data_IF_769014484486
#
_entry.id   IF_769014484486
#
_cell.length_a   1.000
_cell.length_b   1.000
_cell.length_c   1.000
_cell.angle_alpha   90.00
_cell.angle_beta   90.00
_cell.angle_gamma   90.00
#
_symmetry.space_group_name_H-M   'P 1'
#
loop_
_entity.id
_entity.type
_entity.pdbx_description
1 polymer ?
#
# COMPACT_ATOMS: atom_id res chain seq x y z
N UNK A 1 11.11 -28.85 -17.57
CA UNK A 1 9.79 -28.28 -18.15
C UNK A 1 8.67 -28.03 -16.31
N UNK A 2 8.90 -27.47 -15.96
CA UNK A 2 8.35 -26.64 -14.90
C UNK A 2 7.16 -26.30 -15.51
N UNK A 3 5.94 -26.80 -14.59
CA UNK A 3 4.76 -25.94 -14.89
C UNK A 3 4.52 -24.39 -14.13
N UNK A 4 4.25 -23.59 -15.07
CA UNK A 4 4.23 -22.12 -14.76
C UNK A 4 3.37 -22.22 -13.74
N UNK A 5 3.43 -21.68 -12.42
CA UNK A 5 2.33 -21.21 -11.89
C UNK A 5 1.38 -19.61 -12.46
N UNK A 6 0.52 -19.62 -12.96
CA UNK A 6 -0.20 -18.95 -13.31
C UNK A 6 -1.38 -18.16 -12.40
N UNK A 7 -1.58 -17.58 -11.87
CA UNK A 7 -2.29 -16.39 -10.88
C UNK A 7 -1.96 -15.71 -10.41
N UNK A 8 -2.39 -14.51 -10.71
CA UNK A 8 -2.79 -13.35 -9.63
C UNK A 8 -2.05 -12.51 -8.87
N UNK A 9 -0.97 -11.71 -9.05
CA UNK A 9 -0.60 -10.90 -8.25
C UNK A 9 -0.98 -9.48 -7.45
N UNK A 10 -1.75 -10.05 -6.77
CA UNK A 10 -3.07 -9.36 -5.86
C UNK A 10 -2.65 -8.62 -4.48
N UNK A 11 -1.93 -9.05 -4.05
CA UNK A 11 -1.68 -8.75 -2.73
C UNK A 11 -0.21 -8.72 -2.12
N UNK A 12 0.89 -8.20 -2.54
CA UNK A 12 1.93 -7.49 -2.46
C UNK A 12 2.17 -6.05 -2.57
N UNK A 13 1.04 -5.90 -3.73
CA UNK A 13 0.48 -4.17 -4.14
C UNK A 13 -0.75 -4.07 -4.47
N UNK A 14 -1.99 -4.96 -3.85
CA UNK A 14 -2.77 -4.52 -4.71
C UNK A 14 -4.14 -5.90 -4.44
N UNK A 15 -4.38 -5.77 -3.00
CA UNK A 15 -5.35 -6.22 -2.78
C UNK A 15 -6.46 -4.91 -3.13
N UNK A 16 -7.60 -4.48 -3.87
CA UNK A 16 -7.84 -4.19 -4.20
C UNK A 16 -9.47 -3.46 -2.97
N UNK A 17 -9.22 -2.93 -1.79
CA UNK A 17 -9.74 -2.88 -0.93
C UNK A 17 -10.24 -1.64 -1.02
N UNK A 18 -11.68 -1.40 -1.44
CA UNK A 18 -12.24 -0.37 -1.65
C UNK A 18 -12.72 0.09 -0.23
N UNK A 19 -12.15 1.47 0.10
CA UNK A 19 -12.00 2.18 1.03
C UNK A 19 -13.31 3.17 0.96
N UNK A 20 -14.82 2.29 0.68
CA UNK A 20 -15.65 3.08 0.01
C UNK A 20 -16.17 3.80 1.60
N UNK A 21 -16.00 4.21 2.59
CA UNK A 21 -16.04 5.09 3.80
C UNK A 21 -16.31 6.43 3.54
N UNK A 22 -18.09 6.81 2.93
CA UNK A 22 -18.30 7.99 2.59
C UNK A 22 -19.04 8.25 3.95
N UNK A 23 -17.99 9.36 4.81
CA UNK A 23 -18.64 9.77 5.92
C UNK A 23 -20.31 10.38 5.91
N UNK A 24 -20.65 9.58 6.51
CA UNK A 24 -22.52 10.02 6.90
C UNK A 24 -22.15 11.09 7.35
N UNK A 25 -23.25 12.31 7.20
CA UNK A 25 -23.53 13.38 8.07
C UNK A 25 -24.36 13.08 8.94
N UNK A 26 -23.41 13.27 10.78
CA UNK A 26 -23.89 12.92 11.50
C UNK A 26 -25.52 13.49 11.94
N UNK A 27 -26.68 12.82 11.95
CA UNK A 27 -27.94 13.29 12.41
C UNK A 27 -27.98 13.83 13.32
N UNK A 28 -27.72 15.25 13.62
CA UNK A 28 -28.46 15.61 14.82
C UNK A 28 -29.54 15.54 15.15
N UNK A 29 -29.64 14.29 16.40
CA UNK A 29 -31.03 14.01 17.18
C UNK A 29 -31.25 15.27 17.93
N UNK A 30 -32.09 16.30 17.73
CA UNK A 30 -32.71 16.97 18.95
C UNK A 30 -34.08 15.84 19.84
N UNK A 31 -33.72 16.54 21.38
CA UNK A 31 -34.71 16.02 22.32
C UNK A 31 -36.23 16.28 21.92
N UNK A 32 -36.78 15.03 21.91
CA UNK A 32 -38.35 14.29 21.96
C UNK A 32 -38.27 13.84 23.00
N UNK A 33 -39.68 14.83 23.88
CA UNK A 33 -40.06 14.23 25.26
C UNK A 33 -41.44 14.31 24.83
N UNK A 34 -42.38 12.70 24.94
CA UNK A 34 -43.83 12.43 24.49
C UNK A 34 -43.38 10.68 24.64
N UNK A 35 -44.78 10.51 25.82
CA UNK A 35 -45.12 9.14 25.71
C UNK A 35 -46.04 8.68 24.72
N UNK A 36 -45.75 7.30 23.94
CA UNK A 36 -46.15 6.32 23.62
C UNK A 36 -47.23 6.21 23.44
N UNK A 37 -48.55 5.65 22.99
CA UNK A 37 -49.60 5.11 23.12
C UNK A 37 -49.28 3.24 22.88
N UNK A 38 -50.20 2.82 23.83
CA UNK A 38 -49.78 0.91 24.38
C UNK A 38 -50.84 0.59 22.37
N UNK A 39 -49.43 -0.43 21.45
CA UNK A 39 -50.26 -0.75 20.02
C UNK A 39 -51.21 -1.73 20.74
N UNK A 40 -52.65 -2.27 20.46
CA UNK A 40 -53.63 -3.56 20.44
C UNK A 40 -52.74 -4.06 19.25
N UNK A 41 -53.06 -5.76 19.70
CA UNK A 41 -51.93 -7.04 18.89
C UNK A 41 -53.55 -6.74 17.91
N UNK A 42 -53.34 -6.60 16.69
CA UNK A 42 -53.68 -6.67 15.29
C UNK A 42 -53.41 -7.89 14.63
N UNK A 43 -54.51 -8.86 14.62
CA UNK A 43 -53.96 -10.29 14.08
C UNK A 43 -53.79 -10.05 12.60
N UNK A 44 -53.01 -9.72 11.80
CA UNK A 44 -52.60 -9.63 10.49
C UNK A 44 -51.50 -11.19 10.20
N UNK A 45 -51.97 -11.81 9.27
CA UNK A 45 -51.26 -12.90 8.85
C UNK A 45 -49.70 -13.05 8.15
N UNK A 46 -49.12 -12.87 8.50
CA UNK A 46 -47.79 -12.75 8.32
C UNK A 46 -47.52 -14.06 6.93
N UNK A 47 -47.87 -13.84 6.27
CA UNK A 47 -47.17 -14.42 4.84
C UNK A 47 -45.64 -14.47 4.94
N UNK A 48 -44.80 -15.48 5.59
CA UNK A 48 -44.09 -15.75 5.28
C UNK A 48 -43.07 -15.81 4.29
N UNK A 49 -42.56 -14.64 3.36
CA UNK A 49 -42.08 -15.46 2.14
C UNK A 49 -40.74 -15.72 2.36
N UNK A 50 -40.27 -16.91 1.45
CA UNK A 50 -39.78 -17.78 2.07
C UNK A 50 -37.86 -17.12 1.64
N UNK A 51 -37.08 -16.67 2.33
CA UNK A 51 -36.21 -16.26 2.31
C UNK A 51 -35.49 -16.87 0.53
N UNK A 52 -34.63 -15.88 -0.33
CA UNK A 52 -34.51 -15.85 -1.46
C UNK A 52 -33.41 -16.83 -1.76
N UNK A 53 -33.24 -18.07 -2.61
CA UNK A 53 -32.26 -19.44 -2.84
C UNK A 53 -31.41 -18.65 -3.36
N UNK A 54 -30.49 -19.41 -3.06
CA UNK A 54 -29.02 -18.93 -3.62
C UNK A 54 -28.82 -18.07 -4.93
N UNK A 55 -29.52 -18.85 -6.12
CA UNK A 55 -29.54 -18.54 -7.50
C UNK A 55 -30.67 -17.57 -8.03
N UNK A 56 -31.37 -17.23 -6.87
CA UNK A 56 -31.99 -15.76 -7.15
C UNK A 56 -31.45 -14.51 -6.21
N UNK A 57 -30.11 -14.69 -5.53
CA UNK A 57 -29.37 -13.87 -4.87
C UNK A 57 -28.31 -13.49 -5.87
N UNK A 58 -28.14 -14.71 -6.48
CA UNK A 58 -26.84 -14.37 -7.64
C UNK A 58 -27.24 -14.02 -9.15
N UNK A 59 -28.55 -14.14 -9.25
CA UNK A 59 -29.68 -13.81 -10.48
C UNK A 59 -29.56 -11.81 -10.01
N UNK A 60 -29.81 -11.70 -8.74
CA UNK A 60 -30.13 -10.16 -8.33
C UNK A 60 -28.94 -9.23 -8.64
N UNK A 61 -27.43 -10.15 -8.00
CA UNK A 61 -26.22 -9.69 -7.74
C UNK A 61 -25.94 -9.19 -9.40
N UNK A 62 -26.27 -10.07 -10.51
CA UNK A 62 -25.64 -10.14 -11.43
C UNK A 62 -26.25 -8.77 -12.30
N UNK A 63 -28.21 -8.60 -12.18
CA UNK A 63 -28.64 -7.64 -12.67
C UNK A 63 -27.99 -6.06 -12.14
N UNK A 64 -27.55 -6.06 -10.81
CA UNK A 64 -27.01 -4.78 -10.09
C UNK A 64 -25.96 -4.52 -10.70
N UNK A 65 -25.16 -5.15 -10.99
CA UNK A 65 -23.39 -5.35 -11.63
C UNK A 65 -23.74 -5.07 -12.88
N UNK A 66 -24.23 -5.20 -13.60
CA UNK A 66 -24.72 -5.14 -15.13
C UNK A 66 -25.07 -3.49 -15.06
N UNK A 67 -26.04 -3.27 -14.36
CA UNK A 67 -26.53 -1.97 -14.07
C UNK A 67 -25.32 -0.93 -13.48
N UNK A 68 -24.44 -1.15 -12.66
CA UNK A 68 -23.73 -0.36 -12.17
C UNK A 68 -22.57 -0.16 -13.45
N UNK A 69 -22.36 -1.01 -13.72
CA UNK A 69 -21.10 -1.05 -14.99
C UNK A 69 -21.52 -0.41 -15.75
N UNK A 70 -22.19 -0.29 -16.39
CA UNK A 70 -23.09 0.53 -17.65
C UNK A 70 -23.45 2.18 -17.30
N UNK A 71 -23.24 2.26 -16.27
CA UNK A 71 -23.51 3.62 -15.18
C UNK A 71 -21.70 4.09 -15.14
N UNK A 72 -21.14 3.56 -14.26
CA UNK A 72 -19.43 3.81 -14.37
C UNK A 72 -18.98 3.77 -15.48
N UNK A 73 -19.12 2.89 -17.22
CA UNK A 73 -18.54 2.74 -17.99
C UNK A 73 -18.93 4.30 -18.49
N UNK A 74 -19.92 4.82 -18.39
CA UNK A 74 -20.81 6.02 -19.23
C UNK A 74 -19.62 7.27 -18.59
N UNK A 75 -19.47 7.46 -17.13
CA UNK A 75 -18.39 8.53 -16.57
C UNK A 75 -17.04 8.16 -16.73
N UNK A 76 -16.64 6.77 -16.93
CA UNK A 76 -15.27 6.58 -17.00
C UNK A 76 -14.68 6.88 -18.52
N UNK A 77 -15.78 6.88 -19.59
CA UNK A 77 -15.57 6.76 -20.81
C UNK A 77 -14.67 5.76 -21.12
N UNK A 78 -15.04 4.50 -20.55
CA UNK A 78 -14.44 3.00 -21.66
C UNK A 78 -15.54 2.21 -21.21
N UNK A 79 -16.10 1.77 -22.63
CA UNK A 79 -16.97 1.06 -23.22
C UNK A 79 -16.82 -0.46 -22.36
N UNK A 80 -17.82 -1.34 -21.84
CA UNK A 80 -17.37 -2.71 -21.21
C UNK A 80 -17.44 -3.62 -22.48
N UNK A 81 -16.12 -4.62 -22.53
CA UNK A 81 -15.82 -5.38 -23.39
C UNK A 81 -16.55 -6.74 -23.27
N UNK A 82 -16.74 -6.98 -22.12
CA UNK A 82 -17.82 -7.98 -22.07
C UNK A 82 -18.19 -7.89 -20.49
N UNK A 83 -19.38 -8.83 -20.42
CA UNK A 83 -20.19 -8.95 -19.32
C UNK A 83 -19.45 -8.99 -18.01
N UNK A 84 -19.82 -8.95 -16.57
CA UNK A 84 -19.27 -8.71 -15.36
C UNK A 84 -20.12 -9.87 -14.32
N UNK A 85 -19.82 -10.47 -13.87
CA UNK A 85 -20.72 -11.31 -12.89
C UNK A 85 -20.77 -10.92 -11.71
N UNK A 86 -22.29 -11.42 -11.08
CA UNK A 86 -22.26 -10.93 -9.65
C UNK A 86 -22.51 -11.85 -9.07
N UNK A 87 -21.85 -11.99 -7.59
CA UNK A 87 -21.80 -13.03 -6.77
C UNK A 87 -22.37 -11.87 -5.41
N UNK A 88 -23.12 -12.91 -4.23
CA UNK A 88 -23.08 -11.80 -2.62
C UNK A 88 -22.72 -13.03 -2.19
N UNK A 89 -21.64 -12.96 -1.13
CA UNK A 89 -20.90 -13.96 -0.07
C UNK A 89 -20.73 -13.33 1.38
N UNK A 90 -20.43 -14.03 2.11
CA UNK A 90 -20.85 -13.67 3.10
C UNK A 90 -19.02 -12.59 3.92
N UNK A 91 -19.18 -12.27 4.72
CA UNK A 91 -17.17 -11.46 5.17
C UNK A 91 -16.95 -12.61 5.50
N UNK A 92 -16.83 -13.92 6.22
CA UNK A 92 -15.80 -14.84 5.83
C UNK A 92 -15.79 -15.85 4.90
N UNK A 93 -16.36 -15.57 3.78
CA UNK A 93 -16.23 -16.27 2.59
C UNK A 93 -15.14 -15.44 1.72
N UNK A 94 -15.01 -14.20 2.03
CA UNK A 94 -14.55 -12.95 1.62
C UNK A 94 -13.15 -13.33 1.94
N UNK A 95 -13.22 -13.00 3.32
CA UNK A 95 -11.63 -13.16 3.98
C UNK A 95 -11.45 -14.91 3.70
N UNK A 96 -12.07 -15.07 3.63
CA UNK A 96 -10.93 -16.69 3.11
C UNK A 96 -10.70 -16.89 1.32
N UNK A 97 -11.73 -16.14 0.56
CA UNK A 97 -10.97 -15.66 -0.47
C UNK A 97 -9.76 -15.35 -0.56
N UNK A 98 -9.23 -14.08 0.03
CA UNK A 98 -8.04 -13.55 0.15
C UNK A 98 -6.95 -14.41 1.12
N UNK A 99 -7.44 -14.86 1.87
CA UNK A 99 -6.33 -15.76 2.27
C UNK A 99 -5.57 -16.99 1.54
N UNK A 100 -7.11 -17.57 0.66
CA UNK A 100 -6.53 -18.25 -0.44
C UNK A 100 -5.48 -17.44 -1.56
N UNK A 101 -5.94 -16.40 -2.05
CA UNK A 101 -4.90 -15.50 -2.88
C UNK A 101 -3.40 -14.94 -2.50
N UNK A 102 -3.78 -14.91 -1.53
CA UNK A 102 -2.61 -14.74 -0.69
C UNK A 102 -1.57 -15.68 -0.43
N UNK A 103 -2.05 -16.98 0.05
CA UNK A 103 -0.83 -18.21 0.49
C UNK A 103 -0.79 -18.25 -1.39
N UNK A 104 -1.34 -18.03 -2.81
CA UNK A 104 -1.53 -18.88 -3.83
C UNK A 104 -0.50 -17.73 -4.82
N UNK A 105 -0.63 -16.61 -4.77
CA UNK A 105 -0.47 -15.76 -4.97
C UNK A 105 1.00 -14.78 -4.80
N UNK A 106 1.56 -14.87 -3.75
CA UNK A 106 2.74 -13.99 -3.00
C UNK A 106 3.34 -15.60 -2.54
N UNK A 107 4.89 -15.62 -3.22
CA UNK A 107 5.52 -16.41 -2.37
C UNK A 107 6.13 -15.98 -1.16
N UNK A 108 6.05 -16.86 -0.05
CA UNK A 108 5.92 -16.94 1.57
C UNK A 108 7.43 -16.43 2.11
N UNK A 109 8.40 -16.19 1.11
CA UNK A 109 9.55 -15.75 1.47
C UNK A 109 9.69 -14.52 1.49
N UNK A 110 8.56 -13.77 0.22
CA UNK A 110 8.21 -12.19 0.40
C UNK A 110 7.79 -11.98 1.75
N UNK A 111 6.46 -12.55 2.03
CA UNK A 111 5.74 -12.58 3.00
C UNK A 111 6.34 -12.08 4.70
N UNK A 112 7.74 -13.36 4.59
CA UNK A 112 8.61 -13.76 5.48
C UNK A 112 9.15 -12.17 5.79
N UNK A 113 10.14 -11.90 4.50
CA UNK A 113 10.82 -11.17 4.68
C UNK A 113 10.49 -9.27 4.71
N UNK A 114 9.04 -8.95 4.09
CA UNK A 114 8.31 -7.89 4.64
C UNK A 114 8.60 -8.12 6.34
N UNK A 115 8.06 -8.71 6.74
CA UNK A 115 7.74 -8.61 8.41
C UNK A 115 9.18 -8.48 9.09
N UNK A 116 10.09 -9.26 9.03
CA UNK A 116 11.45 -9.16 8.94
C UNK A 116 12.33 -7.93 8.66
N UNK A 117 11.95 -7.12 7.55
CA UNK A 117 12.89 -5.99 7.23
C UNK A 117 11.60 -4.95 8.24
N UNK A 118 10.40 -5.03 8.06
CA UNK A 118 9.76 -3.56 9.30
C UNK A 118 10.32 -3.97 10.62
N UNK A 119 10.23 -5.11 11.27
CA UNK A 119 10.76 -5.31 12.52
C UNK A 119 12.06 -5.20 12.70
N UNK A 120 13.27 -5.14 11.30
CA UNK A 120 15.02 -4.41 11.50
C UNK A 120 14.51 -3.25 11.80
N UNK A 121 13.67 -2.65 10.98
CA UNK A 121 13.69 -1.21 10.73
C UNK A 121 12.72 -0.63 11.78
N UNK A 122 12.49 -1.19 12.94
CA UNK A 122 11.50 -0.43 14.09
C UNK A 122 10.49 -0.76 13.94
N UNK A 123 9.67 -0.86 13.35
CA UNK A 123 8.13 0.02 12.75
C UNK A 123 7.31 -0.98 13.11
N UNK A 124 7.63 -2.07 13.90
CA UNK A 124 6.66 -3.18 14.11
C UNK A 124 7.55 -3.97 15.20
N UNK A 125 6.40 -4.64 16.40
CA UNK A 125 7.47 -5.22 17.84
C UNK A 125 7.54 -6.20 16.92
N UNK A 126 8.34 -7.42 17.72
CA UNK A 126 8.60 -8.46 17.77
C UNK A 126 7.80 -9.58 17.13
N UNK A 127 6.75 -9.75 17.93
CA UNK A 127 5.47 -10.09 18.04
C UNK A 127 4.36 -10.54 16.49
N UNK A 128 4.48 -9.20 16.02
CA UNK A 128 4.08 -8.93 14.96
C UNK A 128 4.00 -9.80 13.85
N UNK A 129 2.86 -10.70 13.45
CA UNK A 129 3.42 -11.18 12.16
C UNK A 129 2.33 -10.60 10.55
N UNK A 130 3.22 -10.32 9.93
CA UNK A 130 2.57 -9.50 8.78
C UNK A 130 1.87 -9.85 8.07
N UNK A 131 1.60 -11.22 7.42
CA UNK A 131 -0.17 -11.78 6.73
C UNK A 131 -0.84 -11.80 8.06
N UNK A 132 -0.91 -11.70 9.26
CA UNK A 132 -1.98 -11.54 10.42
C UNK A 132 -2.27 -10.03 10.52
N UNK A 133 -1.26 -9.39 10.82
CA UNK A 133 -1.83 -7.93 10.23
C UNK A 133 -2.42 -7.10 9.09
N UNK A 134 -1.98 -7.92 7.55
CA UNK A 134 -2.07 -7.95 6.20
C UNK A 134 -3.72 -7.94 6.57
N UNK A 135 -4.61 -9.08 6.53
CA UNK A 135 -5.33 -9.89 6.99
C UNK A 135 -6.78 -9.05 7.99
N UNK A 136 -5.86 -8.36 8.86
CA UNK A 136 -6.64 -7.33 9.52
C UNK A 136 -7.38 -6.51 9.30
N UNK A 137 -6.44 -5.53 8.35
CA UNK A 137 -6.62 -4.58 7.42
C UNK A 137 -7.66 -4.56 6.77
N UNK A 138 -7.33 -5.89 5.94
CA UNK A 138 -8.61 -6.30 4.51
C UNK A 138 -9.53 -6.74 5.03
N UNK A 139 -9.94 -7.90 6.25
CA UNK A 139 -10.68 -8.01 6.53
C UNK A 139 -11.80 -7.03 7.19
N UNK A 140 -11.62 -5.88 7.65
CA UNK A 140 -12.17 -4.42 8.39
C UNK A 140 -12.43 -3.79 7.06
N UNK A 141 -11.72 -3.62 6.24
CA UNK A 141 -11.92 -2.92 4.58
C UNK A 141 -12.40 -2.73 3.91
N UNK A 142 -12.53 -4.26 3.44
CA UNK A 142 -12.80 -5.24 2.36
C UNK A 142 -14.36 -4.91 2.49
N UNK A 143 -15.08 -4.61 0.92
CA UNK A 143 -16.69 -4.49 1.15
C UNK A 143 -16.63 -5.32 0.02
N UNK A 144 -16.34 -5.12 -1.27
CA UNK A 144 -16.00 -5.94 -1.89
C UNK A 144 -15.04 -6.35 -3.06
N UNK A 145 -15.07 -7.16 -3.95
CA UNK A 145 -14.02 -7.26 -4.85
C UNK A 145 -14.18 -7.59 -6.08
N UNK A 146 -13.47 -7.11 -7.05
CA UNK A 146 -13.26 -7.71 -8.80
C UNK A 146 -12.28 -9.02 -8.68
N UNK A 147 -12.49 -9.71 -8.67
CA UNK A 147 -11.69 -10.75 -9.48
C UNK A 147 -11.47 -11.19 -10.80
N UNK A 148 -10.48 -10.50 -11.70
CA UNK A 148 -9.98 -10.55 -12.93
C UNK A 148 -9.88 -12.05 -13.41
N UNK A 149 -9.67 -13.49 -12.65
CA UNK A 149 -9.72 -14.44 -13.46
C UNK A 149 -11.27 -14.98 -13.67
N UNK A 150 -11.94 -15.10 -12.80
CA UNK A 150 -13.17 -15.54 -12.56
C UNK A 150 -14.11 -14.25 -13.71
N UNK A 151 -13.98 -13.08 -14.16
CA UNK A 151 -14.11 -11.79 -14.30
C UNK A 151 -15.79 -12.06 -13.75
N UNK A 152 -16.08 -11.88 -11.86
CA UNK A 152 -16.47 -11.54 -11.14
C UNK A 152 -16.39 -10.28 -10.15
N UNK A 153 -17.60 -9.91 -9.75
CA UNK A 153 -17.79 -8.68 -8.47
C UNK A 153 -18.20 -9.86 -7.35
N UNK A 154 -17.32 -9.76 -6.63
CA UNK A 154 -18.31 -10.39 -5.20
C UNK A 154 -18.02 -9.34 -4.52
N UNK A 155 -19.67 -9.23 -4.17
CA UNK A 155 -20.41 -8.11 -2.93
C UNK A 155 -20.45 -8.72 -1.76
N UNK A 156 -20.30 -7.92 -0.55
CA UNK A 156 -20.26 -8.36 0.45
C UNK A 156 -22.29 -8.49 0.96
N UNK A 157 -23.12 -9.31 1.62
CA UNK A 157 -24.51 -9.49 1.84
C UNK A 157 -25.06 -8.44 2.73
N UNK A 158 -24.38 -7.56 3.23
CA UNK A 158 -24.40 -6.78 4.86
C UNK A 158 -24.42 -5.37 3.81
N UNK A 159 -23.99 -5.35 2.25
CA UNK A 159 -23.72 -3.89 2.05
C UNK A 159 -24.75 -2.99 1.44
N UNK A 160 -25.20 -2.06 1.88
CA UNK A 160 -26.60 -1.63 1.05
C UNK A 160 -26.39 0.05 1.40
N UNK A 161 -27.21 0.71 0.28
CA UNK A 161 -27.34 1.91 -0.09
C UNK A 161 -26.01 2.88 -0.84
N UNK A 162 -25.71 3.89 -0.50
CA UNK A 162 -24.75 4.39 -0.55
C UNK A 162 -23.07 3.84 -0.61
N UNK A 163 -22.80 3.02 0.57
CA UNK A 163 -21.71 1.87 0.48
C UNK A 163 -21.55 1.04 -0.54
N UNK A 164 -22.89 0.63 -0.68
CA UNK A 164 -23.38 -0.44 -2.10
C UNK A 164 -22.68 -0.07 -3.35
N UNK A 165 -23.17 1.17 -3.67
CA UNK A 165 -23.06 1.64 -4.84
C UNK A 165 -21.93 2.66 -5.28
N UNK A 166 -20.53 3.11 -3.81
CA UNK A 166 -19.57 3.56 -4.01
C UNK A 166 -18.68 2.47 -4.41
N UNK A 167 -18.58 0.87 -3.93
CA UNK A 167 -17.88 0.14 -3.75
C UNK A 167 -18.10 -1.15 -5.26
N UNK A 168 -19.47 -0.80 -5.99
CA UNK A 168 -19.37 -1.43 -7.16
C UNK A 168 -18.85 -0.46 -8.05
N UNK A 169 -19.00 1.07 -7.76
CA UNK A 169 -19.02 2.27 -8.97
C UNK A 169 -16.69 1.62 -9.12
N UNK A 170 -16.57 1.81 -7.89
CA UNK A 170 -15.03 1.23 -7.50
C UNK A 170 -14.31 -0.08 -8.40
N UNK A 171 -14.95 -0.86 -8.04
CA UNK A 171 -14.53 -2.54 -8.07
C UNK A 171 -14.84 -2.40 -9.97
N UNK A 172 -16.13 -2.18 -10.04
CA UNK A 172 -15.80 -2.35 -11.69
C UNK A 172 -15.08 -0.97 -12.89
N UNK A 173 -14.87 -0.44 -12.11
CA UNK A 173 -13.80 0.16 -13.13
C UNK A 173 -12.86 -0.98 -13.33
N UNK A 174 -12.26 -1.32 -11.99
CA UNK A 174 -11.40 -2.69 -12.22
C UNK A 174 -11.53 -3.41 -13.20
N UNK A 175 -13.03 -3.94 -13.34
CA UNK A 175 -13.46 -4.99 -14.31
C UNK A 175 -13.15 -3.81 -16.04
N UNK A 176 -13.25 -2.98 -15.62
CA UNK A 176 -13.36 -2.00 -17.32
C UNK A 176 -11.46 -1.90 -17.68
N UNK A 177 -10.49 -1.64 -16.43
CA UNK A 177 -9.33 -1.52 -16.66
C UNK A 177 -8.86 -3.33 -17.20
N UNK A 178 -9.26 -3.82 -16.75
CA UNK A 178 -9.24 -5.47 -16.72
C UNK A 178 -9.21 -5.95 -17.87
N UNK A 179 -10.52 -5.41 -18.68
CA UNK A 179 -10.65 -5.75 -20.51
C UNK A 179 -9.95 -4.92 -21.18
N UNK A 180 -9.87 -3.62 -20.35
CA UNK A 180 -9.00 -2.92 -21.45
C UNK A 180 -7.46 -3.05 -21.52
N UNK A 181 -6.81 -2.89 -20.41
CA UNK A 181 -5.26 -3.01 -20.30
C UNK A 181 -4.66 -4.23 -19.65
N UNK A 182 -5.57 -5.52 -19.32
CA UNK A 182 -5.43 -6.67 -19.04
C UNK A 182 -4.49 -6.32 -17.48
N UNK A 183 -5.43 -5.95 -16.14
CA UNK A 183 -5.43 -5.45 -15.16
C UNK A 183 -4.08 -6.71 -14.09
N UNK A 184 -4.99 -8.21 -14.22
CA UNK A 184 -3.95 -9.32 -14.21
C UNK A 184 -2.79 -9.60 -14.12
N UNK A 185 -2.49 -9.40 -15.70
CA UNK A 185 -1.16 -9.65 -16.04
C UNK A 185 -0.18 -8.42 -15.27
N UNK A 186 -0.55 -7.05 -15.11
CA UNK A 186 0.10 -6.39 -14.75
C UNK A 186 0.44 -6.31 -13.67
N UNK A 187 -0.39 -6.98 -12.59
CA UNK A 187 -0.12 -7.00 -11.19
C UNK A 187 0.60 -8.53 -10.86
N UNK A 188 0.82 -9.55 -11.76
CA UNK A 188 1.05 -10.61 -11.50
C UNK A 188 2.52 -10.36 -11.04
N UNK A 189 2.94 -11.61 -9.81
CA UNK A 189 4.07 -11.09 -8.93
C UNK A 189 5.12 -11.32 -10.35
N UNK A 190 6.40 -10.24 -9.94
CA UNK A 190 7.56 -10.08 -10.43
C UNK A 190 8.87 -9.77 -9.87
N UNK A 191 9.47 -10.62 -10.04
CA UNK A 191 10.93 -10.30 -8.87
C UNK A 191 11.85 -9.06 -9.26
N UNK A 192 12.16 -8.00 -8.79
CA UNK A 192 12.82 -6.84 -8.77
C UNK A 192 11.91 -5.80 -9.50
N UNK A 193 10.49 -6.37 -9.11
CA UNK A 193 9.45 -5.16 -9.98
C UNK A 193 8.78 -4.65 -8.97
N UNK A 194 8.72 -4.08 -7.55
CA UNK A 194 8.54 -3.91 -6.52
C UNK A 194 7.68 -2.64 -6.34
N UNK A 195 8.38 -1.64 -6.61
CA UNK A 195 8.23 -0.49 -7.60
C UNK A 195 7.14 0.01 -7.95
N UNK A 196 7.85 -0.70 -9.67
CA UNK A 196 7.11 -0.56 -10.70
C UNK A 196 5.60 -0.98 -10.45
N UNK A 197 5.43 -1.98 -9.90
CA UNK A 197 4.27 -2.67 -9.55
C UNK A 197 3.18 -1.70 -8.57
N UNK A 198 3.84 -0.82 -7.58
CA UNK A 198 3.24 -0.28 -6.99
C UNK A 198 2.68 0.91 -7.57
N UNK A 199 3.26 1.50 -8.75
CA UNK A 199 3.14 2.48 -9.21
C UNK A 199 2.21 2.33 -10.20
N UNK A 200 1.89 1.11 -11.12
CA UNK A 200 0.64 0.44 -11.77
C UNK A 200 -0.69 0.45 -11.17
N UNK A 201 -0.13 -0.38 -9.75
CA UNK A 201 -1.39 0.12 -8.94
C UNK A 201 -1.72 1.09 -8.22
N UNK A 202 -1.17 2.34 -8.07
CA UNK A 202 -1.34 3.71 -8.05
C UNK A 202 -2.03 3.98 -9.15
N UNK A 203 -1.90 3.63 -10.12
CA UNK A 203 -2.71 4.30 -11.35
C UNK A 203 -3.80 3.54 -11.36
N UNK A 204 -3.68 2.41 -11.49
CA UNK A 204 -5.32 1.50 -11.04
C UNK A 204 -6.10 2.10 -10.28
N UNK A 205 -5.92 2.11 -8.90
CA UNK A 205 -6.18 2.64 -7.37
C UNK A 205 -6.76 4.03 -7.61
N UNK A 206 -6.19 5.12 -8.14
CA UNK A 206 -6.39 6.16 -8.46
C UNK A 206 -7.60 6.77 -10.06
N UNK A 207 -7.16 5.81 -10.52
CA UNK A 207 -8.39 5.83 -11.60
C UNK A 207 -9.75 5.43 -11.15
N UNK A 208 -9.96 4.71 -10.50
CA UNK A 208 -11.07 3.22 -10.08
C UNK A 208 -11.63 4.86 -9.06
N UNK A 209 -10.95 5.15 -8.01
CA UNK A 209 -11.37 6.50 -7.15
C UNK A 209 -11.53 7.78 -7.83
N UNK A 210 -10.92 7.74 -8.93
CA UNK A 210 -11.35 9.40 -9.27
C UNK A 210 -12.50 9.31 -10.29
N UNK A 211 -13.40 7.87 -10.85
CA UNK A 211 -14.07 7.66 -11.26
C UNK A 211 -15.02 7.28 -10.44
N UNK A 212 -15.26 6.63 -8.76
CA UNK A 212 -16.12 6.60 -8.02
C UNK A 212 -16.51 8.15 -7.45
N UNK A 213 -15.90 8.87 -7.52
CA UNK A 213 -16.10 10.18 -6.86
C UNK A 213 -16.88 11.31 -7.93
N UNK A 214 -16.75 10.48 -8.66
CA UNK A 214 -17.27 11.09 -9.69
C UNK A 214 -19.12 10.90 -9.90
N UNK A 215 -19.35 9.56 -9.96
CA UNK A 215 -20.68 8.61 -9.67
C UNK A 215 -21.16 9.42 -8.85
N UNK A 216 -20.23 9.47 -7.40
CA UNK A 216 -21.13 9.92 -5.77
C UNK A 216 -21.27 10.93 -6.29
N UNK A 217 -21.06 11.84 -6.74
CA UNK A 217 -21.11 13.56 -6.79
C UNK A 217 -21.65 13.27 -8.21
N UNK A 218 -22.33 12.85 -9.11
CA UNK A 218 -23.01 13.17 -10.41
C UNK A 218 -24.18 13.59 -10.19
N UNK A 219 -25.01 13.86 -9.53
CA UNK A 219 -26.27 14.49 -9.31
C UNK A 219 -25.79 16.45 -8.86
N UNK A 220 -24.30 16.24 -8.21
CA UNK A 220 -24.70 17.72 -8.31
C UNK A 220 -22.90 18.80 -9.07
N UNK A 221 -23.00 17.44 -10.33
CA UNK A 221 -22.44 17.74 -11.12
C UNK A 221 -20.50 18.36 -11.07
N UNK A 222 -20.31 18.01 -9.33
CA UNK A 222 -18.74 17.40 -9.38
C UNK A 222 -17.77 16.43 -9.24
N UNK A 223 -16.82 17.06 -10.11
CA UNK A 223 -16.02 15.98 -10.62
C UNK A 223 -14.40 15.71 -9.32
N UNK A 224 -14.27 14.36 -9.35
CA UNK A 224 -12.97 13.85 -8.74
C UNK A 224 -11.59 15.40 -8.73
N UNK A 225 -11.12 16.23 -10.23
CA UNK A 225 -10.06 16.99 -10.58
C UNK A 225 -10.32 18.18 -9.96
N UNK A 226 -11.99 18.33 -9.93
CA UNK A 226 -12.46 20.00 -9.36
C UNK A 226 -12.15 19.88 -7.73
N UNK A 227 -11.99 19.18 -7.65
CA UNK A 227 -12.12 19.15 -5.57
C UNK A 227 -10.24 19.30 -5.52
N UNK A 228 -10.51 20.43 -4.16
CA UNK A 228 -9.49 20.24 -3.50
C UNK A 228 -8.11 18.90 -2.92
N UNK A 229 -7.06 19.14 -3.13
CA UNK A 229 -6.09 17.93 -2.98
C UNK A 229 -6.33 17.53 -1.51
N UNK A 230 -6.07 18.83 -0.27
CA UNK A 230 -6.55 18.87 0.62
C UNK A 230 -7.94 18.29 1.74
N UNK A 231 -8.65 17.97 0.65
CA UNK A 231 -9.98 17.04 0.78
C UNK A 231 -9.61 15.88 1.33
N UNK A 232 -8.75 15.22 -0.06
CA UNK A 232 -8.28 14.13 -0.32
C UNK A 232 -7.73 13.64 1.13
N UNK A 233 -6.44 14.31 1.72
CA UNK A 233 -5.54 14.27 2.55
C UNK A 233 -6.45 13.94 3.85
N UNK A 234 -7.20 14.52 4.14
CA UNK A 234 -8.09 14.84 4.82
C UNK A 234 -9.14 13.11 5.34
N UNK A 235 -9.79 13.01 3.94
CA UNK A 235 -10.50 11.59 3.64
C UNK A 235 -9.23 10.43 4.31
N UNK A 236 -7.83 10.37 3.74
CA UNK A 236 -7.03 9.20 4.41
C UNK A 236 -6.56 9.07 5.26
N UNK A 237 -6.50 10.46 5.89
CA UNK A 237 -6.13 10.44 7.67
C UNK A 237 -7.83 10.03 8.12
N UNK A 238 -8.68 9.93 7.83
CA UNK A 238 -9.94 9.51 8.59
C UNK A 238 -9.73 8.06 8.23
N UNK A 239 -9.92 7.17 6.93
CA UNK A 239 -9.80 6.14 6.94
C UNK A 239 -8.76 5.48 7.52
N UNK A 240 -7.68 5.66 7.47
CA UNK A 240 -6.34 4.86 8.39
C UNK A 240 -6.67 5.38 9.83
N UNK A 241 -7.52 5.60 10.12
CA UNK A 241 -7.61 5.74 12.02
C UNK A 241 -8.94 4.59 12.00
N UNK A 242 -9.32 3.86 11.35
CA UNK A 242 -10.47 2.72 11.61
C UNK A 242 -10.08 1.65 12.18
N UNK A 243 -8.91 0.98 11.43
CA UNK A 243 -8.21 -0.36 12.53
C UNK A 243 -7.37 -0.20 13.91
N UNK A 244 -7.84 -1.06 14.65
CA UNK A 244 -7.16 -0.38 16.13
C UNK A 244 -6.27 -1.73 16.14
N UNK A 245 -4.93 -1.43 16.65
CA UNK A 245 -3.92 -2.77 16.65
C UNK A 245 -3.20 -3.22 15.47
N UNK A 246 -3.44 -2.27 14.59
CA UNK A 246 -2.49 -2.88 13.45
C UNK A 246 -1.29 -1.26 13.32
N UNK A 247 -0.22 -1.58 12.91
CA UNK A 247 1.03 -0.92 13.02
C UNK A 247 0.70 -0.02 11.93
N UNK A 248 0.94 1.98 12.44
CA UNK A 248 0.63 2.53 11.42
C UNK A 248 0.84 2.22 9.42
N UNK A 249 2.39 1.59 10.03
CA UNK A 249 3.19 1.64 8.31
C UNK A 249 2.08 0.69 7.28
N UNK A 250 1.61 -0.15 8.05
CA UNK A 250 0.43 -1.60 7.14
C UNK A 250 -0.38 -0.48 6.71
N UNK A 251 -0.96 0.33 7.86
CA UNK A 251 -2.38 0.94 7.17
C UNK A 251 -1.65 2.12 6.16
N UNK A 252 -1.01 2.91 6.40
CA UNK A 252 -0.39 3.43 5.51
C UNK A 252 0.01 3.17 4.35
N UNK A 253 0.90 2.01 4.21
CA UNK A 253 0.74 1.08 2.94
C UNK A 253 0.05 0.84 2.06
N UNK A 254 -0.88 0.47 2.33
CA UNK A 254 -2.20 0.12 1.70
C UNK A 254 -2.93 1.36 1.65
N UNK A 255 -3.27 2.01 2.21
CA UNK A 255 -4.05 3.55 1.96
C UNK A 255 -3.07 4.45 0.63
N UNK A 256 -2.03 4.55 0.39
CA UNK A 256 -0.92 4.94 -0.25
C UNK A 256 -1.23 5.11 -1.44
N UNK A 257 -1.51 4.19 -2.58
CA UNK A 257 -1.69 4.06 -3.82
C UNK A 257 -2.74 4.70 -4.00
N UNK A 258 -3.79 4.59 -3.13
CA UNK A 258 -4.95 5.30 -3.49
C UNK A 258 -4.64 7.02 -3.45
N UNK A 259 -4.45 7.62 -2.67
CA UNK A 259 -4.07 9.00 -1.95
C UNK A 259 -3.31 9.51 -3.15
N UNK A 260 -2.01 8.93 -3.58
CA UNK A 260 -1.33 9.16 -4.93
C UNK A 260 -2.01 8.63 -6.35
N UNK A 261 -2.54 7.99 -6.37
CA UNK A 261 -2.95 7.52 -7.36
C UNK A 261 -3.64 8.30 -7.97
N UNK A 262 -4.93 8.76 -7.02
CA UNK A 262 -5.73 9.94 -6.97
C UNK A 262 -5.61 11.12 -7.52
N UNK A 263 -4.50 11.33 -6.76
CA UNK A 263 -3.52 12.77 -7.01
C UNK A 263 -3.01 12.81 -8.68
N UNK A 264 -2.58 11.65 -8.94
CA UNK A 264 -1.96 11.73 -10.46
C UNK A 264 -2.90 11.63 -11.39
N UNK A 265 -3.76 10.64 -11.04
CA UNK A 265 -4.89 10.61 -12.26
C UNK A 265 -5.89 11.88 -12.39
N UNK A 266 -6.16 12.87 -10.82
CA UNK A 266 -6.94 13.85 -11.34
C UNK A 266 -6.11 15.12 -11.76
N UNK A 267 -4.64 15.19 -11.72
CA UNK A 267 -3.43 16.37 -12.34
C UNK A 267 -3.95 15.45 -13.80
N UNK A 268 -3.68 14.26 -14.32
CA UNK A 268 -3.89 14.05 -15.35
C UNK A 268 -5.12 14.31 -16.08
N UNK A 269 -6.51 14.50 -15.51
CA UNK A 269 -7.52 14.58 -16.18
C UNK A 269 -8.18 16.44 -15.91
N UNK A 270 -7.23 17.01 -15.18
CA UNK A 270 -7.08 18.31 -15.28
C UNK A 270 -6.53 18.81 -16.60
N UNK A 271 -5.89 18.13 -16.86
CA UNK A 271 -5.28 18.73 -18.46
C UNK A 271 -5.73 18.42 -19.61
N UNK A 272 -6.19 16.77 -19.51
CA UNK A 272 -6.70 16.31 -20.76
C UNK A 272 -8.57 14.70 -20.36
N UNK A 273 -9.03 15.46 -19.48
CA UNK A 273 -9.83 14.53 -19.31
C UNK A 273 -9.40 12.95 -19.08
N UNK A 274 -10.56 12.12 -19.02
CA UNK A 274 -10.47 10.50 -19.55
C UNK A 274 -9.26 10.33 -20.64
N UNK A 275 -9.11 11.05 -21.32
CA UNK A 275 -8.41 10.56 -22.44
C UNK A 275 -6.63 10.54 -22.05
N UNK A 276 -5.93 11.55 -21.61
CA UNK A 276 -5.02 11.59 -20.62
C UNK A 276 -4.61 10.35 -19.54
N UNK A 277 -5.88 10.04 -18.94
CA UNK A 277 -5.79 8.71 -18.54
C UNK A 277 -5.26 7.31 -18.96
N UNK A 278 -6.38 7.69 -19.86
CA UNK A 278 -5.94 6.42 -21.09
C UNK A 278 -4.47 6.77 -22.06
N UNK A 279 -3.91 7.53 -21.91
CA UNK A 279 -2.51 7.59 -22.46
C UNK A 279 -1.77 7.18 -21.28
N UNK A 280 -1.83 7.37 -20.08
CA UNK A 280 -1.25 6.84 -18.67
C UNK A 280 -1.43 5.27 -18.80
N UNK A 281 -2.22 4.80 -18.91
CA UNK A 281 -2.74 3.03 -19.25
C UNK A 281 -1.46 2.79 -20.56
N UNK A 282 -1.70 3.24 -21.40
CA UNK A 282 -0.84 3.21 -22.85
C UNK A 282 0.40 3.28 -22.55
N UNK A 283 1.43 4.16 -21.83
CA UNK A 283 2.76 3.89 -21.32
C UNK A 283 2.37 4.51 -19.79
N UNK A 284 2.57 3.43 -19.20
CA UNK A 284 2.67 3.48 -17.59
C UNK A 284 3.38 4.12 -17.01
N UNK A 285 3.39 4.52 -15.84
CA UNK A 285 4.63 4.83 -14.94
C UNK A 285 5.80 4.03 -14.50
N UNK A 286 6.42 4.49 -14.88
CA UNK A 286 8.20 3.58 -14.57
C UNK A 286 8.33 3.26 -12.80
N UNK A 287 7.47 4.49 -12.19
CA UNK A 287 7.90 4.22 -11.01
C UNK A 287 7.29 5.15 -10.04
N UNK A 288 6.85 4.55 -8.78
CA UNK A 288 6.09 5.20 -8.07
C UNK A 288 6.30 6.81 -7.90
N UNK A 289 7.78 6.95 -8.20
CA UNK A 289 8.31 8.36 -8.28
C UNK A 289 7.67 9.03 -9.23
N UNK A 290 7.19 8.78 -10.43
CA UNK A 290 6.11 9.04 -11.51
C UNK A 290 4.69 9.80 -10.88
N UNK A 291 4.48 8.70 -10.33
CA UNK A 291 3.15 8.79 -9.44
C UNK A 291 2.87 10.04 -8.79
N UNK A 292 4.29 10.07 -7.88
CA UNK A 292 4.55 11.36 -6.70
C UNK A 292 4.86 12.31 -7.41
N UNK A 293 5.27 12.60 -8.64
CA UNK A 293 6.29 13.72 -9.20
C UNK A 293 5.91 14.03 -11.01
N UNK A 294 4.52 14.49 -11.06
CA UNK A 294 3.99 14.65 -12.42
C UNK A 294 4.58 14.91 -13.73
N UNK A 295 5.71 16.00 -13.34
CA UNK A 295 6.55 16.35 -13.83
C UNK A 295 7.76 14.91 -14.38
N UNK A 296 7.97 14.19 -13.28
CA UNK A 296 8.87 13.39 -14.02
C UNK A 296 8.47 11.82 -14.80
N UNK A 297 7.05 12.23 -14.44
CA UNK A 297 6.28 11.39 -15.55
C UNK A 297 6.31 11.93 -17.16
N UNK A 298 6.47 13.04 -17.21
CA UNK A 298 6.41 13.89 -18.02
C UNK A 298 7.56 13.68 -18.86
N UNK A 299 8.53 14.30 -17.84
CA UNK A 299 10.12 13.89 -18.73
C UNK A 299 10.66 12.20 -19.39
N UNK A 300 9.29 11.04 -18.67
CA UNK A 300 9.77 9.98 -19.19
C UNK A 300 10.95 9.44 -18.30
N UNK A 301 11.15 9.94 -17.12
CA UNK A 301 12.29 9.53 -16.18
C UNK A 301 12.57 8.13 -15.75
N UNK A 302 13.40 7.38 -16.32
CA UNK A 302 13.29 5.76 -15.65
C UNK A 302 13.96 5.99 -14.40
N UNK A 303 13.51 5.24 -12.99
CA UNK A 303 14.83 5.18 -12.25
C UNK A 303 15.93 4.68 -12.60
N UNK A 304 17.23 4.37 -11.44
CA UNK A 304 18.24 4.12 -12.50
C UNK A 304 17.98 2.79 -11.41
N UNK A 305 18.64 1.88 -12.71
CA UNK A 305 18.85 0.03 -11.46
C UNK A 305 20.08 0.24 -10.67
N UNK A 306 19.80 -0.78 -10.34
CA UNK A 306 20.45 -0.75 -9.21
C UNK A 306 21.37 -2.38 -8.96
N UNK A 307 22.53 -2.85 -9.38
CA UNK A 307 22.74 -4.35 -9.42
C UNK A 307 22.75 -4.55 -8.20
N UNK A 308 22.25 -6.60 -7.83
CA UNK A 308 22.05 -7.12 -6.82
C UNK A 308 23.52 -6.95 -6.00
N UNK A 309 23.55 -6.88 -5.06
CA UNK A 309 24.30 -6.84 -4.05
C UNK A 309 25.55 -8.20 -4.33
N UNK A 310 26.68 -7.50 -3.66
CA UNK A 310 27.62 -8.49 -3.75
C UNK A 310 27.84 -9.55 -2.60
N UNK A 311 26.80 -10.37 -2.31
CA UNK A 311 27.32 -10.84 -0.54
C UNK A 311 28.34 -11.55 -0.17
N UNK A 312 29.54 -11.78 -0.81
CA UNK A 312 30.73 -12.07 -0.52
C UNK A 312 31.37 -11.11 0.04
N UNK A 313 30.92 -9.93 0.23
CA UNK A 313 30.82 -8.65 1.13
C UNK A 313 30.34 -8.96 2.54
N UNK A 314 29.59 -9.90 2.75
CA UNK A 314 28.59 -9.81 3.87
C UNK A 314 29.13 -11.48 5.04
N UNK A 315 30.20 -12.16 4.14
CA UNK A 315 30.40 -13.74 4.56
C UNK A 315 29.41 -14.34 3.91
N UNK A 316 29.27 -15.78 4.17
CA UNK A 316 28.83 -16.75 3.55
C UNK A 316 27.16 -17.04 4.28
N UNK A 317 26.60 -16.39 3.47
CA UNK A 317 25.16 -15.86 3.28
C UNK A 317 24.49 -16.24 2.07
N UNK A 318 23.17 -16.49 2.45
CA UNK A 318 21.93 -16.48 1.53
C UNK A 318 21.30 -15.68 1.00
N UNK A 319 20.77 -15.23 -0.07
CA UNK A 319 19.95 -14.23 -0.17
C UNK A 319 18.37 -14.73 0.10
N UNK A 320 17.65 -14.31 0.87
CA UNK A 320 16.21 -14.93 1.23
C UNK A 320 15.31 -13.80 0.57
N UNK A 321 15.65 -12.56 0.42
CA UNK A 321 14.75 -11.77 -0.78
C UNK A 321 15.33 -10.24 -0.94
N UNK A 322 15.03 -9.98 -2.49
CA UNK A 322 15.95 -8.54 -3.08
C UNK A 322 14.79 -7.98 -3.62
N UNK A 323 14.48 -6.97 -3.59
CA UNK A 323 13.62 -5.70 -4.54
C UNK A 323 13.52 -4.40 -4.38
N UNK A 324 12.82 -3.96 -5.58
CA UNK A 324 12.94 -2.18 -5.76
C UNK A 324 11.84 -1.84 -4.57
N UNK A 325 11.90 -0.78 -3.44
CA UNK A 325 10.89 -0.34 -3.27
C UNK A 325 10.26 0.80 -3.50
N UNK A 326 11.31 1.86 -3.76
CA UNK A 326 10.47 3.37 -4.53
C UNK A 326 10.46 4.08 -3.33
N UNK A 327 10.09 5.38 -4.36
CA UNK A 327 10.19 6.72 -3.34
C UNK A 327 8.65 6.40 -2.40
N UNK A 328 7.62 6.12 -2.77
CA UNK A 328 6.41 6.05 -2.12
C UNK A 328 6.48 5.14 -0.86
N UNK A 329 7.16 4.10 -1.01
CA UNK A 329 7.45 2.87 0.13
C UNK A 329 8.35 3.85 1.25
N UNK A 330 9.35 4.45 0.64
CA UNK A 330 10.53 5.21 1.46
C UNK A 330 9.50 6.48 2.23
N UNK A 331 8.76 7.26 1.71
CA UNK A 331 7.44 8.17 2.42
C UNK A 331 6.72 7.73 3.31
N UNK A 332 6.20 6.60 3.30
CA UNK A 332 5.46 5.62 4.30
C UNK A 332 6.36 5.41 5.08
N UNK A 333 7.70 5.21 5.10
CA UNK A 333 8.40 4.45 6.01
C UNK A 333 8.58 5.73 7.05
N UNK A 334 9.06 7.16 6.33
CA UNK A 334 9.84 8.37 7.32
C UNK A 334 8.20 8.87 7.66
N UNK A 335 7.53 8.76 7.59
CA UNK A 335 6.45 9.36 8.28
C UNK A 335 6.12 8.16 9.23
N UNK A 336 7.01 7.09 10.07
CA UNK A 336 6.94 6.50 11.15
C UNK A 336 8.04 7.32 11.99
N UNK A 337 8.91 8.11 11.17
CA UNK A 337 9.73 8.71 12.12
C UNK A 337 9.35 10.22 12.34
N UNK A 338 8.92 10.97 11.38
CA UNK A 338 8.46 12.12 11.53
C UNK A 338 7.23 12.59 10.61
N UNK A 339 6.53 13.45 10.62
CA UNK A 339 5.36 14.62 10.16
C UNK A 339 6.01 14.40 8.47
N UNK A 340 4.09 14.10 8.37
CA UNK A 340 4.00 13.63 6.93
C UNK A 340 4.68 14.61 5.07
N UNK A 341 4.59 15.83 5.88
CA UNK A 341 5.15 16.91 5.32
C UNK A 341 6.97 16.68 5.02
N UNK A 342 7.52 16.40 5.99
CA UNK A 342 8.62 16.10 5.81
C UNK A 342 9.11 14.94 5.54
N UNK A 343 8.16 14.16 5.60
CA UNK A 343 8.45 12.69 5.13
C UNK A 343 8.49 12.65 3.63
N UNK A 344 7.79 13.50 2.79
CA UNK A 344 7.53 13.18 1.77
C UNK A 344 8.93 14.30 1.11
N UNK A 345 9.05 15.80 1.80
CA UNK A 345 10.17 16.12 1.17
C UNK A 345 11.60 15.19 1.47
N UNK A 346 11.74 14.61 2.24
CA UNK A 346 12.68 14.04 2.80
C UNK A 346 12.97 12.17 2.01
N UNK A 347 11.70 11.98 1.26
CA UNK A 347 11.71 10.72 0.21
C UNK A 347 12.27 11.30 -1.54
N UNK A 348 11.87 12.53 -1.65
CA UNK A 348 11.65 13.24 -2.44
C UNK A 348 13.25 13.39 -3.35
N UNK A 349 13.23 13.02 -4.55
CA UNK A 349 14.45 12.92 -5.42
C UNK A 349 15.46 11.69 -5.36
N UNK A 350 14.35 10.46 -4.73
CA UNK A 350 14.87 9.18 -4.97
C UNK A 350 15.05 9.08 -6.36
N UNK A 351 16.14 8.45 -6.71
CA UNK A 351 16.52 7.96 -8.23
C UNK A 351 16.14 5.98 -8.08
N UNK A 352 16.39 5.54 -7.70
CA UNK A 352 16.73 4.08 -7.59
C UNK A 352 16.91 3.70 -6.05
N UNK A 353 16.80 2.18 -5.97
CA UNK A 353 16.73 1.49 -4.66
C UNK A 353 17.17 -0.19 -4.77
N UNK A 354 17.84 -0.44 -4.41
CA UNK A 354 17.69 -1.99 -3.85
C UNK A 354 17.91 -2.17 -2.54
N UNK A 355 17.19 -3.41 -2.03
CA UNK A 355 17.01 -3.95 -0.91
C UNK A 355 17.45 -4.96 -0.80
N UNK A 356 17.98 -5.77 -0.07
CA UNK A 356 18.40 -7.26 0.26
C UNK A 356 18.26 -7.69 1.52
N UNK A 357 17.15 -8.68 1.83
CA UNK A 357 17.57 -9.64 3.12
C UNK A 357 18.56 -11.04 2.45
N UNK A 358 19.44 -10.98 3.82
CA UNK A 358 19.95 -12.37 3.67
C UNK A 358 20.27 -12.83 4.89
N UNK A 359 20.65 -14.24 4.91
CA UNK A 359 20.67 -14.91 5.77
C UNK A 359 22.17 -15.88 6.32
N UNK A 360 22.78 -16.13 7.21
CA UNK A 360 23.84 -16.60 7.16
C UNK A 360 23.32 -18.18 7.65
N UNK A 361 21.94 -18.36 7.61
CA UNK A 361 21.44 -20.11 8.25
C UNK A 361 21.16 -19.83 9.67
N UNK A 362 21.10 -18.77 10.66
CA UNK A 362 21.02 -18.79 12.05
C UNK A 362 20.13 -17.15 12.31
N UNK A 363 21.18 -15.81 11.80
CA UNK A 363 20.45 -14.58 11.73
C UNK A 363 19.85 -14.14 10.22
N UNK A 364 19.23 -13.35 10.18
CA UNK A 364 18.74 -12.28 9.42
C UNK A 364 19.26 -11.17 9.22
N UNK A 365 20.23 -10.78 7.77
CA UNK A 365 20.69 -9.04 7.73
C UNK A 365 19.58 -8.57 6.91
N UNK A 366 19.78 -7.26 6.39
CA UNK A 366 19.24 -6.62 5.64
C UNK A 366 20.42 -5.11 5.19
N UNK A 367 20.74 -5.22 3.96
CA UNK A 367 21.31 -4.38 3.56
C UNK A 367 20.06 -4.02 1.79
N UNK A 368 20.60 -2.02 2.19
CA UNK A 368 19.44 -1.24 1.58
C UNK A 368 20.51 -0.37 0.83
N UNK A 369 20.53 -0.23 -0.40
CA UNK A 369 21.27 0.44 -1.14
C UNK A 369 20.31 1.88 -2.26
N UNK A 370 20.63 2.86 -1.76
CA UNK A 370 19.99 3.90 -2.14
C UNK A 370 20.11 4.66 -2.68
N UNK A 371 19.92 5.31 -4.22
CA UNK A 371 20.60 6.44 -4.84
C UNK A 371 19.18 7.47 -5.40
N UNK A 372 19.60 8.59 -4.75
CA UNK A 372 18.90 10.30 -5.26
C UNK A 372 19.16 10.94 -6.67
N UNK A 373 18.61 11.67 -6.64
CA UNK A 373 18.67 12.73 -7.96
C UNK A 373 20.59 13.00 -7.54
N UNK A 374 20.53 14.09 -6.59
CA UNK A 374 21.36 14.66 -5.95
C UNK A 374 22.57 14.46 -4.39
N UNK A 375 22.98 15.35 -4.30
CA UNK A 375 23.47 15.27 -2.60
C UNK A 375 22.97 15.89 -1.97
N UNK A 376 21.63 17.04 -2.06
CA UNK A 376 20.84 17.52 -0.93
C UNK A 376 19.77 16.25 -1.05
N UNK A 377 19.18 15.42 -1.66
CA UNK A 377 18.03 15.06 -1.77
C UNK A 377 18.34 13.59 -0.51
N UNK A 378 19.90 13.38 -0.75
CA UNK A 378 20.23 11.92 0.03
C UNK A 378 21.13 12.79 1.22
N UNK A 379 20.97 13.93 1.23
CA UNK A 379 21.40 14.46 2.84
C UNK A 379 19.61 14.73 3.66
N UNK A 380 18.82 15.05 2.60
CA UNK A 380 17.59 15.25 3.76
C UNK A 380 16.89 13.62 4.00
N UNK A 381 17.18 12.65 3.23
CA UNK A 381 17.06 11.46 3.52
C UNK A 381 17.86 10.86 4.75
N UNK A 382 18.96 11.01 4.58
CA UNK A 382 19.86 10.89 5.80
C UNK A 382 19.51 11.39 7.42
N UNK A 383 18.83 12.51 7.23
CA UNK A 383 18.52 13.15 8.49
C UNK A 383 16.89 12.19 8.57
N UNK A 384 16.33 11.94 7.91
CA UNK A 384 14.97 11.00 7.70
C UNK A 384 15.79 9.54 8.49
N UNK A 385 16.24 8.82 8.10
CA UNK A 385 16.36 7.65 8.53
C UNK A 385 17.34 7.70 10.32
N UNK A 386 18.24 9.09 10.28
CA UNK A 386 18.82 9.39 11.79
C UNK A 386 17.92 9.41 12.66
N UNK A 387 16.74 10.01 12.31
CA UNK A 387 15.55 9.66 13.49
C UNK A 387 14.93 8.20 13.25
N UNK A 388 15.33 7.36 12.53
CA UNK A 388 14.87 5.93 12.42
C UNK A 388 15.83 5.51 13.38
N UNK A 389 16.80 5.55 12.98
CA UNK A 389 18.02 5.06 13.96
C UNK A 389 18.03 5.65 15.60
N UNK A 390 17.84 6.81 15.67
CA UNK A 390 17.93 7.50 17.22
C UNK A 390 16.62 7.29 17.87
N UNK A 391 15.52 6.56 17.40
CA UNK A 391 14.30 6.10 17.85
C UNK A 391 14.64 4.84 18.75
N UNK A 392 13.62 4.87 20.07
CA UNK A 392 13.57 4.29 20.95
C UNK A 392 12.97 2.82 20.26
N UNK A 393 14.14 1.76 21.10
CA UNK A 393 13.78 0.11 20.60
C UNK A 393 12.66 0.18 21.30
N UNK A 394 12.08 0.33 22.52
CA UNK A 394 11.41 -0.35 23.47
C UNK A 394 10.08 0.11 23.73
N UNK A 395 9.75 1.37 22.78
CA UNK A 395 8.56 1.97 22.76
C UNK A 395 7.76 1.63 22.15
N UNK A 396 6.79 1.02 22.79
CA UNK A 396 5.00 0.67 22.34
C UNK A 396 4.57 1.75 21.45
N UNK A 397 3.60 1.33 20.21
CA UNK A 397 3.28 1.77 19.41
C UNK A 397 1.72 2.74 20.31
N UNK A 398 1.64 4.04 20.26
CA UNK A 398 0.25 4.18 20.24
C UNK A 398 -0.65 3.72 19.83
N UNK A 399 -1.85 4.48 20.54
CA UNK A 399 -3.55 3.78 20.07
C UNK A 399 -3.37 4.25 18.65
N UNK A 400 -3.22 4.90 17.97
CA UNK A 400 -3.00 5.09 16.55
C UNK A 400 -1.94 4.13 15.67
N UNK A 401 -0.97 3.31 16.57
CA UNK A 401 -0.10 2.59 15.84
C UNK A 401 0.86 3.12 15.56
N UNK A 402 1.69 4.31 16.27
CA UNK A 402 2.73 4.96 15.80
C UNK A 402 3.68 4.96 17.21
N UNK A 403 4.70 5.28 16.80
CA UNK A 403 5.65 5.65 17.79
C UNK A 403 5.71 6.65 18.19
N UNK A 404 5.49 6.90 19.74
CA UNK A 404 4.71 7.66 20.71
C UNK A 404 5.89 8.99 21.06
N UNK A 405 6.98 8.93 20.16
CA UNK A 405 7.59 10.31 20.11
C UNK A 405 8.16 10.56 19.18
N UNK A 406 8.22 11.19 18.08
CA UNK A 406 9.55 11.39 17.25
C UNK A 406 10.70 12.26 17.82
N UNK A 407 11.75 11.65 17.11
CA UNK A 407 13.20 12.06 17.33
C UNK A 407 13.06 13.53 17.05
N UNK A 408 13.93 14.66 17.78
CA UNK A 408 14.14 15.68 17.95
C UNK A 408 14.87 16.23 16.30
N UNK A 409 14.54 17.21 15.16
CA UNK A 409 15.19 17.60 14.01
C UNK A 409 16.77 17.59 14.05
N UNK A 410 16.87 18.44 15.64
CA UNK A 410 18.39 19.04 16.16
C UNK A 410 18.64 17.51 16.67
N UNK A 411 18.45 16.43 17.05
CA UNK A 411 19.17 15.34 17.60
C UNK A 411 20.00 14.65 16.24
N UNK A 412 18.44 14.18 15.19
CA UNK A 412 18.92 13.52 13.71
C UNK A 412 19.61 14.67 12.79
N UNK A 413 20.20 15.76 12.79
CA UNK A 413 20.77 17.15 12.28
C UNK A 413 22.56 16.45 12.74
N UNK A 414 22.60 16.65 14.23
CA UNK A 414 23.66 16.36 14.88
C UNK A 414 24.08 15.18 14.33
N UNK A 415 23.48 13.70 14.71
CA UNK A 415 23.59 12.60 14.37
C UNK A 415 24.39 12.13 13.10
N UNK A 416 23.22 12.81 11.71
CA UNK A 416 24.14 13.41 10.89
C UNK A 416 25.28 13.75 9.82
N UNK A 417 25.61 15.01 11.13
CA UNK A 417 26.87 15.97 10.38
C UNK A 417 27.82 15.24 9.90
N UNK A 418 28.13 13.82 10.21
CA UNK A 418 29.31 13.17 10.06
C UNK A 418 29.36 12.27 8.49
N UNK A 419 27.97 12.30 8.12
CA UNK A 419 27.37 11.77 6.78
C UNK A 419 27.16 9.98 7.19
N UNK A 420 27.47 9.70 8.47
CA UNK A 420 26.74 8.27 8.65
C UNK A 420 25.99 8.38 10.52
N UNK A 421 24.99 7.76 10.76
CA UNK A 421 24.60 7.53 11.93
C UNK A 421 24.58 6.01 11.77
N UNK A 422 24.91 5.13 13.47
CA UNK A 422 24.42 3.95 13.69
C UNK A 422 23.89 3.82 15.37
N UNK A 423 23.15 2.78 15.18
CA UNK A 423 23.37 2.72 17.27
C UNK A 423 22.87 0.74 17.21
N UNK A 424 23.64 0.11 17.77
CA UNK A 424 23.28 -0.66 18.44
C UNK A 424 22.07 -1.19 19.24
N UNK A 425 21.39 -1.87 18.84
CA UNK A 425 20.42 -2.59 19.38
C UNK A 425 20.07 -3.49 19.56
N UNK A 426 19.13 -4.05 21.00
CA UNK A 426 19.70 -5.42 21.91
C UNK A 426 18.81 -6.45 21.00
N UNK A 427 17.66 -5.99 20.55
CA UNK A 427 16.70 -7.33 19.56
C UNK A 427 16.64 -7.22 18.18
N UNK A 428 17.53 -5.85 17.58
CA UNK A 428 16.96 -5.75 16.12
C UNK A 428 18.57 -5.81 16.09
N UNK A 429 19.49 -5.61 16.12
CA UNK A 429 21.01 -5.99 16.01
C UNK A 429 20.98 -4.24 15.98
N UNK A 430 22.58 -3.76 14.82
CA UNK A 430 22.77 -2.41 14.95
C UNK A 430 21.87 -1.96 13.80
N UNK A 431 21.44 -0.67 13.32
CA UNK A 431 21.24 -0.04 12.19
C UNK A 431 21.90 0.77 11.84
N UNK A 432 23.00 0.86 11.12
CA UNK A 432 23.54 1.74 10.33
C UNK A 432 23.29 2.71 8.85
N UNK A 433 23.70 3.53 8.73
CA UNK A 433 23.22 4.44 7.79
C UNK A 433 24.39 5.29 7.47
N UNK A 434 24.80 5.13 6.01
CA UNK A 434 25.65 5.52 5.32
C UNK A 434 25.50 6.80 3.94
N UNK A 435 26.11 7.91 4.17
CA UNK A 435 26.12 8.70 2.69
C UNK A 435 27.34 9.43 2.37
N UNK A 436 27.12 8.52 0.77
CA UNK A 436 28.54 8.98 0.22
C UNK A 436 28.18 9.54 -1.63
N UNK A 437 28.02 11.07 -1.21
CA UNK A 437 27.68 11.69 -2.61
C UNK A 437 26.46 11.51 -2.63
N UNK A 438 25.16 11.09 -3.95
CA UNK A 438 24.21 10.79 -3.53
C UNK A 438 23.20 9.38 -3.56
N UNK A 439 24.45 9.01 -2.85
CA UNK A 439 23.84 7.51 -2.44
C UNK A 439 23.89 7.32 -0.66
N UNK A 440 23.19 6.55 -0.28
CA UNK A 440 23.00 6.06 0.37
C UNK A 440 22.99 4.54 1.27
N UNK A 441 23.70 3.33 2.13
CA UNK A 441 24.13 2.43 2.51
C UNK A 441 23.43 2.38 3.54
N UNK A 442 22.51 1.38 3.71
CA UNK A 442 21.47 1.16 4.85
C UNK A 442 21.79 -0.36 5.47
N UNK A 443 22.17 -0.87 6.52
CA UNK A 443 22.26 -2.08 7.03
C UNK A 443 21.63 -2.24 8.50
N UNK A 444 21.14 -3.35 8.53
CA UNK A 444 20.04 -3.80 9.65
C UNK A 444 20.30 -5.41 9.89
N UNK A 445 20.94 -5.19 11.37
CA UNK A 445 21.32 -6.74 12.02
C UNK A 445 22.68 -7.22 12.26
N UNK A 446 22.85 -8.55 12.48
CA UNK A 446 22.42 -9.45 12.46
C UNK A 446 21.08 -9.41 13.51
N UNK A 447 20.05 -10.28 13.80
CA UNK A 447 19.24 -10.53 14.12
C UNK A 447 18.16 -12.10 13.96
N UNK A 448 17.73 -12.38 15.06
CA UNK A 448 17.16 -14.27 14.77
C UNK A 448 15.61 -13.28 15.89
N UNK A 449 14.53 -13.58 14.73
CA UNK A 449 13.02 -13.57 15.52
C UNK A 449 12.22 -13.98 15.45
N UNK A 450 11.39 -14.61 16.57
CA UNK A 450 10.63 -15.83 16.65
C UNK A 450 9.16 -14.83 17.13
N UNK A 451 7.83 -15.61 17.41
CA UNK A 451 7.12 -15.11 17.92
C UNK A 451 7.18 -14.21 19.32
N UNK A 452 7.78 -14.63 20.30
CA UNK A 452 8.34 -14.13 21.66
C UNK A 452 9.01 -13.75 21.80
N UNK A 453 10.48 -13.61 21.16
CA UNK A 453 11.49 -13.09 21.02
C UNK A 453 12.19 -12.83 20.22
N UNK A 454 13.53 -11.90 20.01
CA UNK A 454 14.39 -11.60 19.39
C UNK A 454 15.86 -11.14 19.80
N UNK A 455 17.15 -11.93 19.38
CA UNK A 455 17.97 -12.21 19.89
C UNK A 455 19.17 -11.35 18.51
N UNK A 456 20.02 -10.52 18.73
CA UNK A 456 20.83 -9.96 17.93
C UNK A 456 22.14 -9.95 18.07
N UNK A 457 22.94 -9.68 16.97
CA UNK A 457 24.17 -9.87 17.30
C UNK A 457 24.73 -8.79 16.70
N UNK A 458 26.38 -8.57 16.58
CA UNK A 458 27.15 -7.60 15.79
C UNK A 458 27.43 -6.19 16.51
N UNK A 459 28.25 -5.07 15.81
CA UNK A 459 28.50 -3.75 16.52
C UNK A 459 28.50 -2.77 14.98
N UNK A 460 28.36 -1.63 15.49
CA UNK A 460 28.44 -0.47 14.80
C UNK A 460 29.25 -0.22 13.64
N UNK A 461 30.16 -1.29 14.11
CA UNK A 461 31.85 -0.89 13.22
C UNK A 461 31.83 -1.71 12.13
N UNK A 462 31.52 -2.49 12.18
CA UNK A 462 31.07 -3.91 11.33
C UNK A 462 29.75 -3.43 10.04
N UNK A 463 28.48 -2.76 10.74
CA UNK A 463 27.60 -2.64 10.17
C UNK A 463 27.53 -1.33 9.17
N UNK A 464 28.60 -0.24 9.67
CA UNK A 464 28.85 0.98 8.79
C UNK A 464 29.71 0.39 7.52
N UNK A 465 30.66 -0.75 8.24
CA UNK A 465 31.13 -1.14 6.93
C UNK A 465 30.91 -1.59 5.57
N UNK A 466 29.87 -2.24 6.29
CA UNK A 466 29.02 -3.08 4.91
C UNK A 466 28.42 -1.83 4.78
N UNK A 467 27.92 -0.86 4.98
CA UNK A 467 27.13 0.28 4.78
C UNK A 467 27.83 1.21 3.68
N UNK A 468 29.28 1.62 4.18
CA UNK A 468 30.35 1.53 3.14
C UNK A 468 30.17 1.18 2.07
N UNK A 469 30.49 -0.15 2.00
CA UNK A 469 30.57 -1.26 0.97
C UNK A 469 29.89 -1.30 -0.26
N UNK A 470 27.98 -0.84 0.28
CA UNK A 470 27.37 -1.12 -0.22
C UNK A 470 27.29 0.21 -1.86
N UNK A 471 27.72 1.83 -1.23
CA UNK A 471 28.00 2.86 -1.93
C UNK A 471 29.51 2.83 -2.31
N UNK A 472 30.17 2.11 -2.44
CA UNK A 472 31.59 1.97 -2.77
C UNK A 472 31.60 1.60 -4.03
N UNK A 473 30.73 0.93 -4.80
CA UNK A 473 30.79 -0.37 -5.59
C UNK A 473 29.93 0.00 -6.53
N UNK A 474 30.12 1.23 -7.13
CA UNK A 474 29.74 1.50 -8.64
C UNK A 474 30.55 2.62 -8.97
N UNK A 475 31.42 1.67 -10.13
CA UNK A 475 31.90 2.02 -11.20
C UNK A 475 31.03 1.49 -12.31
N UNK A 476 30.54 2.13 -13.41
CA UNK A 476 30.05 1.61 -14.38
C UNK A 476 31.31 0.67 -15.13
N UNK A 477 31.02 -0.26 -15.80
CA UNK A 477 31.81 -0.62 -16.72
C UNK A 477 31.70 0.10 -17.68
N UNK A 478 32.43 0.44 -18.30
CA UNK A 478 32.47 1.28 -19.85
C UNK A 478 31.80 0.09 -20.77
#
# INVERSE_FOLDING_TARGET
MSPRLRGAALLCTGLVVSCAHAASPAAHQGPSTGPLPTPQPSSAGSSSAAAPSAAQRDAAAEATVARALNFVSRLRELEPLGPVKGRVISRDEMVAHVERSLDTEIPKAVVSASGEILFALGTVPASFEYRKGLLQVMRSELLGFYEPHDKTMFLGGDLHGQELDATLWHELVHALQDQHYGLEKLLDWSDDAGDWQGAVHALAEGDATSAMIDALFAEKHVRAPDMPDSVMDLQSALSAGSVQQVPAIIKRSVVAPYVDGLSFVNALRRRGGWSAVAGAWQRLPASTEQILHLEKYDAKEAPEALPALPLSTFGPTQVTYSDVYGEQTLRVLFEEWMPARAAREAASGWAGDRVTSFSDGTLTSVAWRIRYDNEAAALNALHAFARGVLAPEDQGLDDRGRLSEFVSASDADKAARTGQVCRERHTRGPFAVLRRGRELGVTLGPFRRNSESAVSEGHCTAALSWAAALVTQAKPAH
#
